data_IF_518906156861
#
_entry.id   IF_518906156861
#
_cell.length_a   1.000
_cell.length_b   1.000
_cell.length_c   1.000
_cell.angle_alpha   90.00
_cell.angle_beta   90.00
_cell.angle_gamma   90.00
#
_symmetry.space_group_name_H-M   'P 1'
#
loop_
_entity.id
_entity.type
_entity.pdbx_description
1 polymer ?
#
# COMPACT_ATOMS: atom_id res chain seq x y z
N UNK A 1 22.95 12.54 10.75
CA UNK A 1 22.95 12.07 9.94
C UNK A 1 21.27 11.75 9.72
N UNK A 2 20.33 11.38 8.65
CA UNK A 2 19.02 11.70 8.77
C UNK A 2 18.73 9.67 8.28
N UNK A 3 17.52 8.93 8.22
CA UNK A 3 17.89 7.63 8.14
C UNK A 3 16.90 7.57 6.86
N UNK A 4 16.94 8.43 6.16
CA UNK A 4 16.41 8.54 4.69
C UNK A 4 17.42 8.61 4.00
N UNK A 5 18.69 9.19 4.55
CA UNK A 5 19.88 8.97 3.29
C UNK A 5 20.56 7.63 3.15
N UNK A 6 19.87 6.92 3.60
CA UNK A 6 21.06 5.25 3.33
C UNK A 6 20.17 4.91 2.26
N UNK A 7 21.23 4.50 1.22
CA UNK A 7 20.02 3.60 0.03
C UNK A 7 19.47 2.84 0.47
N UNK A 8 19.44 2.33 1.08
CA UNK A 8 18.09 1.11 1.08
C UNK A 8 17.18 1.44 1.62
N UNK A 9 17.11 2.75 2.50
CA UNK A 9 15.86 2.98 3.06
C UNK A 9 15.60 4.11 2.01
N UNK A 10 15.94 5.10 1.54
CA UNK A 10 15.87 5.80 -0.16
C UNK A 10 14.95 4.92 -0.92
N UNK A 11 15.50 3.81 -1.38
CA UNK A 11 14.87 2.70 -2.41
C UNK A 11 13.74 2.20 -1.98
N UNK A 12 13.44 1.95 -1.05
CA UNK A 12 12.06 1.50 -0.11
C UNK A 12 11.15 3.05 -0.15
N UNK A 13 11.75 3.49 0.48
CA UNK A 13 10.81 4.61 0.26
C UNK A 13 10.24 5.47 -0.93
N UNK A 14 11.10 5.24 -2.13
CA UNK A 14 10.83 5.30 -3.37
C UNK A 14 9.90 4.73 -3.76
N UNK A 15 10.41 3.30 -3.72
CA UNK A 15 8.97 2.16 -3.99
C UNK A 15 7.48 2.53 -3.58
N UNK A 16 8.03 2.90 -1.85
CA UNK A 16 6.30 3.29 -1.18
C UNK A 16 5.69 4.91 -2.07
N UNK A 17 6.32 5.75 -2.49
CA UNK A 17 5.94 6.59 -3.34
C UNK A 17 5.30 6.51 -4.43
N UNK A 18 5.67 5.49 -5.35
CA UNK A 18 5.84 4.91 -6.81
C UNK A 18 4.25 4.31 -6.73
N UNK A 19 4.43 3.34 -5.89
CA UNK A 19 3.54 2.21 -5.62
C UNK A 19 2.11 2.88 -4.86
N UNK A 20 2.20 3.61 -4.16
CA UNK A 20 0.81 4.56 -3.59
C UNK A 20 0.77 5.61 -4.79
N UNK A 21 1.41 6.39 -5.91
CA UNK A 21 0.88 6.93 -6.67
C UNK A 21 -0.17 6.31 -7.38
N UNK A 22 1.15 4.43 -8.07
CA UNK A 22 -0.16 3.73 -8.85
C UNK A 22 -1.84 3.47 -8.30
N UNK A 23 -1.78 3.17 -7.34
CA UNK A 23 -2.90 3.13 -5.97
C UNK A 23 -3.83 3.96 -6.56
N UNK A 24 -3.48 4.98 -6.18
CA UNK A 24 -4.38 6.45 -6.19
C UNK A 24 -4.61 6.84 -7.74
N UNK A 25 -4.20 6.05 -8.43
CA UNK A 25 -4.10 6.74 -10.06
C UNK A 25 -5.61 5.87 -10.48
N UNK A 26 -5.02 3.59 -9.88
CA UNK A 26 -6.10 3.21 -10.42
C UNK A 26 -7.64 3.56 -9.59
N UNK A 27 -7.34 3.85 -8.08
CA UNK A 27 -8.53 4.38 -7.12
C UNK A 27 -9.25 5.55 -8.34
N UNK A 28 -8.72 6.52 -8.74
CA UNK A 28 -9.01 6.96 -9.14
C UNK A 28 -9.77 6.78 -10.69
N UNK A 29 -9.28 6.09 -11.22
CA UNK A 29 -9.36 5.72 -12.57
C UNK A 29 -11.18 4.75 -12.62
N UNK A 30 -11.15 4.07 -11.19
CA UNK A 30 -12.37 3.00 -11.37
C UNK A 30 -13.32 3.67 -10.76
N UNK A 31 -13.24 5.05 -9.75
CA UNK A 31 -14.10 5.83 -9.14
C UNK A 31 -14.84 6.85 -10.29
N UNK A 32 -13.81 7.42 -11.24
CA UNK A 32 -14.27 7.92 -12.37
C UNK A 32 -14.59 7.15 -13.55
N UNK A 33 -15.00 5.93 -13.36
CA UNK A 33 -15.87 5.10 -14.16
C UNK A 33 -17.33 4.90 -13.74
N UNK A 34 -17.64 4.73 -12.73
CA UNK A 34 -18.51 5.01 -12.31
C UNK A 34 -19.46 6.08 -12.12
N UNK A 35 -18.31 7.18 -12.03
CA UNK A 35 -19.08 8.68 -12.25
C UNK A 35 -19.56 8.89 -13.75
N UNK A 36 -19.22 8.45 -14.93
CA UNK A 36 -19.21 8.32 -16.01
C UNK A 36 -20.80 7.16 -16.37
N UNK A 37 -21.08 6.73 -15.13
CA UNK A 37 -22.44 5.62 -15.31
C UNK A 37 -22.18 4.61 -15.78
N UNK A 38 -20.75 4.07 -15.85
CA UNK A 38 -20.06 2.64 -16.28
C UNK A 38 -20.40 1.62 -15.28
N UNK A 39 -20.36 0.35 -15.39
CA UNK A 39 -20.19 -0.70 -14.54
C UNK A 39 -19.10 -1.99 -14.38
N UNK A 40 -17.59 -0.73 -14.46
CA UNK A 40 -16.63 -1.73 -14.68
C UNK A 40 -16.19 -3.18 -14.04
N UNK A 41 -17.30 -3.90 -13.48
CA UNK A 41 -17.21 -4.45 -12.97
C UNK A 41 -16.20 -5.81 -12.65
N UNK A 42 -16.02 -6.33 -14.31
CA UNK A 42 -14.35 -7.09 -13.90
C UNK A 42 -12.95 -6.11 -14.12
N UNK A 43 -13.36 -5.20 -14.48
CA UNK A 43 -11.52 -4.31 -14.54
C UNK A 43 -11.79 -3.52 -12.57
N UNK A 44 -12.71 -3.42 -11.84
CA UNK A 44 -12.78 -3.19 -10.69
C UNK A 44 -12.06 -4.81 -9.81
N UNK A 45 -12.19 -5.59 -9.90
CA UNK A 45 -11.97 -6.85 -9.62
C UNK A 45 -10.24 -6.85 -10.03
N UNK A 46 -10.00 -7.05 -11.31
CA UNK A 46 -8.89 -6.74 -11.30
C UNK A 46 -8.15 -6.15 -10.75
N UNK A 47 -8.18 -4.83 -10.70
CA UNK A 47 -7.71 -4.07 -9.91
C UNK A 47 -7.71 -4.00 -8.42
N UNK A 48 -8.93 -4.36 -7.72
CA UNK A 48 -8.76 -4.92 -6.28
C UNK A 48 -7.86 -5.90 -6.03
N UNK A 49 -7.65 -6.96 -6.78
CA UNK A 49 -6.71 -8.11 -6.50
C UNK A 49 -4.94 -7.48 -6.65
N UNK A 50 -4.83 -6.94 -7.43
CA UNK A 50 -3.81 -5.95 -8.08
C UNK A 50 -3.39 -4.68 -6.89
N UNK A 51 -4.35 -4.37 -6.55
CA UNK A 51 -3.91 -3.01 -5.35
C UNK A 51 -3.80 -3.68 -3.71
N UNK A 52 -4.51 -4.93 -3.54
CA UNK A 52 -3.79 -5.93 -2.37
C UNK A 52 -2.50 -5.98 -2.71
N UNK A 53 -2.00 -6.84 -3.76
CA UNK A 53 -0.68 -7.37 -3.82
C UNK A 53 0.47 -6.05 -3.99
N UNK A 54 0.50 -4.97 -4.60
CA UNK A 54 1.05 -4.09 -4.46
C UNK A 54 1.26 -3.37 -2.80
N UNK A 55 -0.46 -2.86 -1.47
CA UNK A 55 -0.07 -2.77 -0.83
C UNK A 55 0.74 -4.17 0.03
N UNK A 56 0.87 -5.17 0.13
CA UNK A 56 1.17 -5.71 0.55
C UNK A 56 3.04 -5.66 0.43
N UNK A 57 3.66 -5.16 -0.48
CA UNK A 57 4.97 -4.82 -0.56
C UNK A 57 5.13 -3.43 0.23
N UNK A 58 3.99 -2.32 -0.50
CA UNK A 58 3.89 -1.05 0.66
C UNK A 58 4.37 -1.40 1.82
N UNK A 59 3.51 -2.35 2.66
CA UNK A 59 3.40 -2.07 3.80
C UNK A 59 5.05 -3.00 4.39
N UNK A 60 5.40 -4.20 3.55
CA UNK A 60 6.14 -4.53 3.88
C UNK A 60 7.87 -3.69 3.80
N UNK A 61 7.81 -2.82 3.27
CA UNK A 61 8.73 -1.69 3.17
C UNK A 61 8.68 -0.93 3.83
N UNK A 62 7.68 -0.70 4.66
CA UNK A 62 7.43 0.36 5.65
C UNK A 62 7.52 -0.22 7.29
N UNK A 63 7.40 -2.03 7.52
CA UNK A 63 7.95 -2.39 8.58
C UNK A 63 9.20 -2.77 8.64
N UNK A 64 10.11 -2.71 7.08
CA UNK A 64 11.13 -2.82 7.44
C UNK A 64 11.96 -1.52 7.85
N UNK A 65 11.69 -0.33 7.07
CA UNK A 65 12.03 0.89 7.66
C UNK A 65 11.99 1.26 9.24
N UNK A 66 10.87 0.68 9.53
CA UNK A 66 10.20 0.88 10.92
C UNK A 66 11.13 -0.15 12.04
N UNK A 67 11.57 -1.15 10.98
CA UNK A 67 12.37 -2.01 12.11
C UNK A 67 11.46 -2.79 13.48
N UNK A 68 12.69 -2.38 14.05
CA UNK A 68 12.16 -2.87 15.83
C UNK A 68 10.65 -2.23 16.20
N UNK A 69 10.24 -0.78 15.80
CA UNK A 69 9.00 -0.38 16.34
C UNK A 69 8.01 -1.21 15.39
N UNK A 70 8.13 -1.68 14.12
CA UNK A 70 6.88 -1.86 13.20
C UNK A 70 6.70 -3.21 14.07
N UNK A 71 7.49 -4.20 14.51
CA UNK A 71 6.62 -5.45 14.98
C UNK A 71 6.26 -5.31 16.39
N UNK A 72 6.61 -3.90 17.18
CA UNK A 72 5.89 -4.03 18.34
C UNK A 72 4.58 -3.62 18.27
N UNK A 73 3.64 -4.55 19.16
CA UNK A 73 2.18 -4.43 18.78
C UNK A 73 2.12 -3.57 20.47
N UNK A 74 2.46 -2.21 20.03
CA UNK A 74 1.79 -1.28 20.93
C UNK A 74 1.25 -0.17 20.71
N UNK A 75 0.68 0.96 21.32
CA UNK A 75 -0.26 2.03 20.65
C UNK A 75 0.46 2.93 19.75
N UNK A 76 1.96 2.86 19.50
CA UNK A 76 2.43 4.08 18.72
C UNK A 76 2.67 2.95 17.35
N UNK A 77 2.17 1.91 16.90
CA UNK A 77 2.63 1.49 15.59
C UNK A 77 0.78 1.37 15.17
N UNK A 78 1.36 2.14 13.97
CA UNK A 78 0.31 2.49 12.44
C UNK A 78 0.16 1.22 11.94
N UNK A 79 1.15 0.72 11.71
CA UNK A 79 1.63 -0.35 10.48
C UNK A 79 0.91 -1.13 10.95
N UNK A 80 0.89 -2.20 12.30
CA UNK A 80 0.30 -3.48 12.70
C UNK A 80 -0.99 -3.46 12.44
N UNK A 81 -2.08 -2.77 12.17
CA UNK A 81 -3.54 -3.08 11.73
C UNK A 81 -3.26 -3.55 10.63
N UNK A 82 -3.05 -2.48 9.68
CA UNK A 82 -2.69 -1.90 8.86
C UNK A 82 -2.37 -3.89 7.73
N UNK A 83 -1.06 -4.06 8.78
CA UNK A 83 -0.51 -4.97 7.99
C UNK A 83 -1.17 -6.52 8.57
N UNK A 84 -1.87 -6.87 9.81
CA UNK A 84 -2.77 -7.83 9.83
C UNK A 84 -3.89 -7.66 8.80
N UNK A 85 -4.40 -6.49 7.98
CA UNK A 85 -5.95 -7.00 7.13
C UNK A 85 -5.08 -7.16 5.80
N UNK A 86 -4.06 -7.30 5.59
CA UNK A 86 -3.38 -7.73 4.48
C UNK A 86 -4.06 -9.12 3.67
N UNK A 87 -4.23 -10.12 4.59
CA UNK A 87 -4.46 -11.44 4.36
C UNK A 87 -5.92 -11.58 3.84
N UNK A 88 -6.57 -11.16 4.06
CA UNK A 88 -8.34 -10.36 4.07
C UNK A 88 -8.97 -9.83 3.24
N UNK A 89 -7.77 -8.76 2.94
CA UNK A 89 -8.38 -7.49 1.78
C UNK A 89 -8.82 -7.77 0.73
N UNK A 90 -8.21 -8.97 -0.17
CA UNK A 90 -8.73 -9.60 -1.45
C UNK A 90 -10.40 -10.37 -1.11
N UNK A 91 -10.67 -10.47 -0.22
CA UNK A 91 -12.00 -10.93 0.11
C UNK A 91 -13.27 -10.54 -0.28
#
# INVERSE_FOLDING_TARGET
MSIGKFEGVAEALGRIGGLNYLLEASRTLTTTSLDMGQKPGIVTAIAKYHMTEISRTILNDSMDIHAGRAIQCGPMNYLSSAYLGVPVASQ
#
